data_IF_957458203631
#
_entry.id   IF_957458203631
#
_cell.length_a   1.000
_cell.length_b   1.000
_cell.length_c   1.000
_cell.angle_alpha   90.00
_cell.angle_beta   90.00
_cell.angle_gamma   90.00
#
_symmetry.space_group_name_H-M   'P 1'
#
loop_
_entity.id
_entity.type
_entity.pdbx_description
1 polymer ?
#
# COMPACT_ATOMS: atom_id res chain seq x y z
N UNK A 1 -1.41 -26.66 6.75
CA UNK A 1 -1.59 -25.48 6.90
C UNK A 1 -1.70 -24.64 5.13
N UNK A 2 -1.05 -25.24 4.26
CA UNK A 2 -1.07 -24.53 2.70
C UNK A 2 -3.01 -24.06 2.57
N UNK A 3 -3.44 -25.56 2.58
CA UNK A 3 -5.15 -25.11 2.33
C UNK A 3 -5.98 -24.63 3.54
N UNK A 4 -5.39 -23.61 4.11
CA UNK A 4 -5.83 -22.59 4.98
C UNK A 4 -5.75 -21.34 4.51
N UNK A 5 -4.08 -21.45 4.08
CA UNK A 5 -3.77 -19.77 3.57
C UNK A 5 -4.16 -19.45 2.17
N UNK A 6 -4.53 -20.57 1.44
CA UNK A 6 -4.78 -20.64 0.01
C UNK A 6 -6.12 -20.09 -0.14
N UNK A 7 -6.85 -20.14 0.88
CA UNK A 7 -8.08 -19.09 0.88
C UNK A 7 -7.66 -17.48 0.80
N UNK A 8 -6.85 -16.93 1.62
CA UNK A 8 -6.52 -15.80 1.49
C UNK A 8 -5.02 -15.62 0.79
N UNK A 9 -4.58 -15.88 0.03
CA UNK A 9 -3.06 -16.01 0.05
C UNK A 9 -3.13 -16.95 -1.52
N UNK A 10 -3.20 -16.11 -2.73
CA UNK A 10 -3.20 -16.44 -4.12
C UNK A 10 -2.07 -17.82 -4.77
N UNK A 11 -1.20 -17.42 -4.23
CA UNK A 11 0.15 -18.48 -4.36
C UNK A 11 1.29 -17.90 -4.08
N UNK A 12 2.36 -19.01 -4.68
CA UNK A 12 3.67 -17.96 -3.88
C UNK A 12 4.72 -17.63 -5.36
N UNK A 13 4.09 -17.44 -6.47
CA UNK A 13 4.40 -16.69 -7.76
C UNK A 13 3.64 -15.46 -8.42
N UNK A 14 4.54 -14.51 -9.10
CA UNK A 14 3.73 -13.55 -9.67
C UNK A 14 2.46 -14.55 -10.67
N UNK A 15 2.92 -15.24 -11.58
CA UNK A 15 2.12 -16.23 -12.09
C UNK A 15 0.14 -16.54 -11.61
N UNK A 16 1.10 -16.93 -10.05
CA UNK A 16 -0.57 -17.21 -9.27
C UNK A 16 -1.39 -15.96 -8.92
N UNK A 17 -0.50 -15.21 -8.78
CA UNK A 17 -1.55 -13.80 -8.38
C UNK A 17 -2.22 -13.31 -9.39
N UNK A 18 -1.68 -13.63 -10.93
CA UNK A 18 -2.20 -13.40 -11.92
C UNK A 18 -3.53 -13.98 -12.21
N UNK A 19 -3.05 -15.54 -12.20
CA UNK A 19 -4.54 -16.20 -12.32
C UNK A 19 -5.55 -15.76 -11.67
N UNK A 20 -5.26 -15.87 -10.38
CA UNK A 20 -6.45 -15.46 -9.02
C UNK A 20 -7.23 -13.98 -9.86
N UNK A 21 -5.98 -12.89 -10.34
CA UNK A 21 -6.81 -11.55 -10.68
C UNK A 21 -7.61 -11.98 -11.48
N UNK A 22 -6.70 -12.66 -12.69
CA UNK A 22 -7.95 -12.64 -13.76
C UNK A 22 -9.07 -13.33 -13.81
N UNK A 23 -9.78 -14.69 -12.76
CA UNK A 23 -10.62 -14.92 -12.09
C UNK A 23 -11.91 -13.64 -11.60
N UNK A 24 -11.28 -12.83 -10.75
CA UNK A 24 -11.68 -11.59 -10.24
C UNK A 24 -11.95 -10.51 -11.48
N UNK A 25 -11.15 -10.71 -12.08
CA UNK A 25 -11.61 -9.36 -13.16
C UNK A 25 -12.71 -10.46 -13.92
N UNK A 26 -13.04 -11.74 -14.70
CA UNK A 26 -13.90 -12.26 -15.24
C UNK A 26 -15.06 -12.18 -14.69
N UNK A 27 -15.27 -11.66 -13.20
CA UNK A 27 -16.65 -11.48 -12.42
C UNK A 27 -16.96 -9.81 -12.33
N UNK A 28 -16.13 -9.11 -13.16
CA UNK A 28 -16.37 -8.00 -13.59
C UNK A 28 -15.58 -7.02 -12.31
N UNK A 29 -14.83 -7.43 -11.45
CA UNK A 29 -14.29 -6.52 -10.64
C UNK A 29 -12.76 -6.24 -10.74
N UNK A 30 -12.05 -5.30 -10.37
CA UNK A 30 -10.83 -4.98 -10.40
C UNK A 30 -9.61 -5.51 -9.41
N UNK A 31 -8.56 -6.02 -9.38
CA UNK A 31 -8.07 -6.57 -8.30
C UNK A 31 -6.77 -5.43 -7.46
N UNK A 32 -6.48 -5.54 -6.65
CA UNK A 32 -4.97 -5.19 -5.93
C UNK A 32 -4.25 -6.55 -5.90
N UNK A 33 -3.23 -6.07 -6.10
CA UNK A 33 -1.96 -6.93 -5.79
C UNK A 33 -0.73 -6.22 -4.72
N UNK A 34 -0.36 -7.61 -3.71
CA UNK A 34 0.49 -7.62 -2.67
C UNK A 34 1.17 -8.34 -2.44
N UNK A 35 2.78 -8.28 -2.72
CA UNK A 35 3.84 -8.93 -2.76
C UNK A 35 4.10 -9.33 -0.83
N UNK A 36 4.05 -10.43 -1.01
CA UNK A 36 4.03 -10.50 0.63
C UNK A 36 5.34 -10.60 1.33
N UNK A 37 5.71 -9.96 2.45
CA UNK A 37 7.02 -10.07 2.71
C UNK A 37 6.81 -9.04 4.33
N UNK A 38 7.74 -8.96 5.43
CA UNK A 38 8.40 -8.90 6.69
C UNK A 38 8.72 -7.26 6.32
N UNK A 39 8.88 -6.36 8.04
CA UNK A 39 10.42 -5.67 7.43
C UNK A 39 11.38 -5.82 7.27
N UNK A 40 12.43 -5.26 6.49
CA UNK A 40 13.40 -5.44 5.86
C UNK A 40 14.42 -4.64 6.57
N UNK A 41 16.05 -5.04 7.23
CA UNK A 41 16.93 -4.36 7.81
C UNK A 41 18.38 -3.91 6.82
N UNK A 42 17.82 -4.70 5.40
CA UNK A 42 19.41 -4.76 4.67
C UNK A 42 18.52 -3.83 3.32
N UNK A 43 19.44 -2.85 2.34
CA UNK A 43 19.53 -2.23 1.40
C UNK A 43 19.14 -3.65 0.11
N UNK A 44 19.78 -4.44 0.14
CA UNK A 44 19.83 -5.27 -0.64
C UNK A 44 18.38 -6.11 -0.51
N UNK A 45 17.99 -6.78 0.75
CA UNK A 45 16.21 -7.25 0.98
C UNK A 45 15.31 -5.96 0.89
N UNK A 46 15.52 -5.13 0.83
CA UNK A 46 14.73 -4.06 0.30
C UNK A 46 14.80 -3.77 -1.48
N UNK A 47 15.90 -3.82 -1.72
CA UNK A 47 16.20 -4.63 -3.45
C UNK A 47 15.09 -5.62 -3.92
N UNK A 48 15.72 -6.98 -3.35
CA UNK A 48 14.50 -8.00 -3.22
C UNK A 48 13.24 -7.70 -3.87
N UNK A 49 12.79 -6.93 -2.64
CA UNK A 49 11.26 -6.94 -2.43
C UNK A 49 10.82 -6.02 -3.69
N UNK A 50 11.90 -4.76 -4.02
CA UNK A 50 11.13 -3.94 -4.91
C UNK A 50 11.50 -5.30 -6.34
N UNK A 51 12.52 -5.82 -6.72
CA UNK A 51 12.31 -6.34 -7.79
C UNK A 51 11.46 -7.54 -8.06
N UNK A 52 10.72 -8.00 -6.95
CA UNK A 52 9.74 -8.89 -7.04
C UNK A 52 8.44 -7.99 -7.31
N UNK A 53 8.28 -6.32 -6.97
CA UNK A 53 7.23 -6.13 -7.40
C UNK A 53 7.23 -5.40 -8.68
N UNK A 54 8.07 -4.76 -9.24
CA UNK A 54 8.77 -4.95 -10.68
C UNK A 54 8.40 -6.11 -11.68
N UNK A 55 8.40 -7.22 -11.29
CA UNK A 55 8.42 -8.35 -11.92
C UNK A 55 6.82 -8.35 -11.51
N UNK A 56 6.21 -8.46 -10.65
CA UNK A 56 4.79 -8.20 -10.94
C UNK A 56 3.80 -7.45 -11.41
N UNK A 57 4.37 -6.27 -11.54
CA UNK A 57 3.75 -4.96 -12.25
C UNK A 57 4.18 -5.10 -13.86
N UNK A 58 5.10 -5.74 -13.82
CA UNK A 58 5.56 -6.17 -15.70
C UNK A 58 4.74 -7.26 -16.07
N UNK A 59 3.89 -8.26 -15.01
CA UNK A 59 3.22 -9.59 -15.55
C UNK A 59 1.67 -8.70 -15.40
N UNK A 60 1.57 -7.94 -14.62
CA UNK A 60 0.33 -7.45 -14.93
C UNK A 60 -0.12 -6.85 -16.02
N UNK A 61 0.82 -5.89 -16.78
CA UNK A 61 0.98 -5.46 -18.19
C UNK A 61 0.59 -6.42 -19.44
N UNK A 62 1.67 -7.25 -18.75
CA UNK A 62 1.86 -8.36 -20.12
C UNK A 62 0.63 -9.38 -20.09
N UNK A 63 -0.22 -9.74 -19.40
CA UNK A 63 -1.49 -10.56 -19.00
C UNK A 63 -2.43 -9.81 -19.15
N UNK A 64 -2.83 -8.01 -19.23
CA UNK A 64 -3.73 -7.25 -19.47
C UNK A 64 -4.81 -7.09 -18.21
N UNK A 65 -4.02 -7.75 -17.16
CA UNK A 65 -4.81 -7.78 -15.63
C UNK A 65 -5.57 -6.17 -15.30
N UNK A 66 -6.69 -6.21 -14.93
CA UNK A 66 -6.84 -5.07 -14.13
C UNK A 66 -7.15 -4.83 -12.56
N UNK A 67 -5.49 -4.67 -12.71
CA UNK A 67 -4.81 -4.31 -11.09
C UNK A 67 -4.14 -3.30 -11.02
N UNK A 68 -4.28 -3.04 -9.47
CA UNK A 68 -3.07 -1.83 -8.70
C UNK A 68 -2.22 -2.61 -8.22
N UNK A 69 -1.61 -2.25 -7.47
CA UNK A 69 -0.69 -2.52 -6.72
C UNK A 69 -0.29 -2.09 -5.38
N UNK A 70 -0.37 -2.71 -4.31
CA UNK A 70 -0.15 -2.23 -2.81
C UNK A 70 1.45 -2.17 -2.01
N UNK A 71 2.16 -1.29 -1.55
CA UNK A 71 3.43 -1.76 -0.96
C UNK A 71 2.91 -1.36 0.28
N UNK A 72 4.26 -1.77 1.27
CA UNK A 72 4.47 -1.80 2.52
C UNK A 72 5.63 -0.85 2.54
N UNK A 73 5.65 -0.03 3.01
CA UNK A 73 6.93 1.44 3.24
C UNK A 73 8.67 0.17 3.98
N UNK A 74 8.02 -0.36 4.76
CA UNK A 74 9.05 -0.95 5.54
C UNK A 74 9.81 -1.95 4.85
N UNK A 75 9.01 -2.74 4.04
CA UNK A 75 9.55 -3.68 2.84
C UNK A 75 10.66 -3.18 2.22
N UNK A 76 10.63 -1.87 1.89
CA UNK A 76 10.91 -1.03 1.25
C UNK A 76 12.20 0.05 1.66
N UNK A 77 12.43 -0.87 2.80
CA UNK A 77 13.37 -0.11 3.49
C UNK A 77 13.45 1.77 4.14
N UNK A 78 12.27 1.77 4.29
CA UNK A 78 11.38 2.76 5.52
C UNK A 78 12.55 2.91 6.35
N UNK A 79 12.91 1.68 7.24
CA UNK A 79 13.72 1.83 8.60
C UNK A 79 15.11 1.65 8.29
N UNK A 80 15.91 1.57 6.66
CA UNK A 80 16.73 1.52 6.53
C UNK A 80 17.31 3.08 6.19
N UNK A 81 16.62 3.85 5.19
CA UNK A 81 17.10 5.34 5.24
C UNK A 81 16.15 6.07 4.41
N UNK A 82 16.23 7.72 4.75
CA UNK A 82 15.44 8.01 3.69
C UNK A 82 15.23 8.00 2.23
N UNK A 83 16.63 7.81 1.63
CA UNK A 83 17.21 7.79 0.67
C UNK A 83 17.14 6.13 0.23
N UNK A 84 17.07 5.32 0.37
CA UNK A 84 16.57 3.87 0.26
C UNK A 84 15.26 4.11 -0.48
N UNK A 85 13.99 4.32 0.36
CA UNK A 85 12.95 4.06 0.75
C UNK A 85 12.68 5.15 -0.53
N UNK A 86 12.92 5.97 -1.23
CA UNK A 86 12.35 7.08 -1.84
C UNK A 86 13.44 6.06 -3.34
N UNK A 87 14.77 5.95 -3.54
CA UNK A 87 15.10 5.65 -4.71
C UNK A 87 13.87 3.92 -4.93
N UNK A 88 14.05 3.18 -4.09
CA UNK A 88 12.87 2.10 -4.72
C UNK A 88 11.56 2.38 -5.06
N UNK A 89 10.75 3.37 -3.95
CA UNK A 89 9.55 3.63 -4.68
C UNK A 89 9.61 4.77 -5.57
N UNK A 90 10.66 5.48 -5.84
CA UNK A 90 10.75 5.73 -7.48
C UNK A 90 10.93 5.08 -8.68
N UNK A 91 11.91 4.06 -8.66
CA UNK A 91 11.78 2.99 -9.50
C UNK A 91 10.71 2.22 -9.94
N UNK A 92 9.48 2.47 -8.60
CA UNK A 92 8.47 1.83 -8.85
C UNK A 92 7.35 2.79 -9.90
N UNK A 93 7.40 3.64 -9.06
CA UNK A 93 6.38 4.33 -9.80
C UNK A 93 6.86 5.07 -11.20
N UNK A 94 8.23 4.77 -11.38
CA UNK A 94 8.48 5.15 -13.08
C UNK A 94 8.10 3.75 -13.96
N UNK A 95 8.06 2.90 -13.12
CA UNK A 95 7.42 1.54 -13.84
C UNK A 95 5.91 1.37 -13.59
N UNK A 96 5.33 2.10 -12.57
CA UNK A 96 4.04 2.31 -12.79
C UNK A 96 3.29 3.28 -13.92
N UNK A 97 4.08 3.87 -14.39
CA UNK A 97 3.92 4.90 -15.55
C UNK A 97 3.78 3.95 -16.66
N UNK A 98 4.88 3.18 -17.08
CA UNK A 98 4.85 2.15 -18.14
C UNK A 98 4.70 1.26 -18.37
N UNK A 99 3.57 0.99 -16.96
CA UNK A 99 2.72 -0.49 -17.32
C UNK A 99 1.30 0.10 -17.09
N UNK A 100 1.02 1.31 -16.83
CA UNK A 100 -0.10 2.01 -16.87
C UNK A 100 -1.05 1.25 -15.97
N UNK A 101 -0.15 1.35 -14.97
CA UNK A 101 -0.68 0.83 -13.13
C UNK A 101 -0.54 1.93 -11.97
N UNK A 102 -1.41 1.48 -10.52
CA UNK A 102 -0.92 2.80 -9.44
C UNK A 102 -0.89 1.71 -8.37
N UNK A 103 -0.05 2.75 -7.80
CA UNK A 103 0.36 2.20 -6.50
C UNK A 103 -0.22 2.94 -5.53
N UNK A 104 -0.14 2.17 -4.50
CA UNK A 104 -0.85 1.77 -3.02
C UNK A 104 0.11 2.15 -1.98
N UNK A 105 0.14 2.95 -1.20
CA UNK A 105 1.12 2.99 -0.12
C UNK A 105 0.22 2.39 1.14
N UNK A 106 0.54 1.50 1.75
CA UNK A 106 -0.26 0.80 2.79
C UNK A 106 0.45 1.69 3.90
N UNK A 107 -0.57 1.74 4.96
CA UNK A 107 -0.36 2.23 6.03
C UNK A 107 0.16 1.23 7.27
N UNK A 108 0.87 1.26 7.88
CA UNK A 108 1.25 0.50 8.93
C UNK A 108 1.16 0.98 9.89
N UNK A 109 1.79 0.88 11.37
CA UNK A 109 1.25 1.14 12.58
C UNK A 109 1.55 2.93 13.00
N UNK A 110 1.41 3.19 14.06
CA UNK A 110 1.53 4.52 14.19
C UNK A 110 2.90 5.14 14.55
N UNK A 111 3.75 4.52 14.76
CA UNK A 111 5.44 5.09 14.51
C UNK A 111 5.80 5.21 13.60
N UNK A 112 5.13 4.85 12.06
CA UNK A 112 5.61 5.19 10.99
C UNK A 112 4.87 6.16 10.37
N UNK A 113 3.70 6.68 10.74
CA UNK A 113 2.17 7.35 9.90
C UNK A 113 3.17 9.03 9.52
N UNK A 114 3.92 9.30 10.32
CA UNK A 114 4.58 10.92 9.91
C UNK A 114 5.38 10.79 8.51
N UNK A 115 6.09 9.67 8.97
CA UNK A 115 6.96 9.67 7.88
C UNK A 115 6.74 9.49 6.20
N UNK A 116 5.85 8.45 6.80
CA UNK A 116 4.78 7.63 5.52
C UNK A 116 3.95 8.75 4.93
N UNK A 117 3.45 9.63 5.41
CA UNK A 117 2.66 10.72 4.73
C UNK A 117 3.55 12.04 4.16
N UNK A 118 4.69 11.92 5.17
CA UNK A 118 5.95 12.80 4.00
C UNK A 118 6.24 12.35 3.15
N UNK A 119 6.89 11.31 2.91
CA UNK A 119 7.01 10.64 2.04
C UNK A 119 6.30 10.02 1.07
N UNK A 120 4.93 9.82 1.25
CA UNK A 120 4.04 10.47 0.35
C UNK A 120 4.10 11.62 -0.43
N UNK A 121 3.77 12.99 0.52
CA UNK A 121 3.96 13.96 -0.32
C UNK A 121 4.90 14.23 -1.14
N UNK A 122 6.29 14.13 -0.53
CA UNK A 122 7.48 14.40 -1.56
C UNK A 122 7.12 13.26 -2.95
N UNK A 123 6.71 12.59 -2.89
CA UNK A 123 6.95 11.23 -4.41
C UNK A 123 5.78 12.08 -5.08
N UNK A 124 4.42 12.60 -4.42
CA UNK A 124 3.40 13.16 -4.96
C UNK A 124 3.54 14.16 -5.70
N UNK A 125 4.33 15.31 -5.21
CA UNK A 125 4.08 17.17 -5.70
C UNK A 125 5.85 16.96 -5.62
N UNK A 126 6.69 16.76 -5.24
CA UNK A 126 8.16 17.15 -5.42
C UNK A 126 8.56 15.60 -7.07
N UNK A 127 8.35 14.83 -6.77
CA UNK A 127 8.59 14.00 -7.80
C UNK A 127 7.90 13.44 -9.17
N UNK A 128 6.25 14.70 -8.77
CA UNK A 128 5.48 14.67 -9.81
C UNK A 128 4.28 13.29 -10.08
N UNK A 129 4.90 12.23 -9.42
CA UNK A 129 4.16 10.88 -9.37
C UNK A 129 2.85 11.03 -8.94
N UNK A 130 2.01 12.06 -8.80
CA UNK A 130 -0.03 12.17 -8.01
C UNK A 130 -0.56 11.33 -8.27
N UNK A 131 -0.31 11.15 -10.10
CA UNK A 131 -1.15 10.47 -10.90
C UNK A 131 -0.86 8.90 -10.32
N UNK A 132 -0.16 8.24 -10.10
CA UNK A 132 0.49 7.09 -9.82
C UNK A 132 0.51 6.30 -8.85
N UNK A 133 0.36 7.50 -7.32
CA UNK A 133 0.74 6.91 -6.35
C UNK A 133 -0.93 7.25 -5.28
N UNK A 134 -1.10 6.45 -4.41
CA UNK A 134 -1.90 6.91 -3.37
C UNK A 134 -1.56 6.23 -2.17
N UNK A 135 -2.74 6.59 -1.13
CA UNK A 135 -2.42 6.55 0.52
C UNK A 135 -3.40 6.14 1.45
N UNK A 136 -2.94 4.66 2.14
CA UNK A 136 -3.97 4.29 3.26
C UNK A 136 -3.73 5.23 4.24
N UNK A 137 -5.59 5.28 5.18
CA UNK A 137 -5.32 6.35 6.69
C UNK A 137 -6.04 5.00 7.02
N UNK A 138 -6.25 5.50 8.39
CA UNK A 138 -6.62 3.86 9.55
C UNK A 138 -7.38 4.63 10.53
N UNK A 139 -9.30 4.27 10.42
CA UNK A 139 -10.40 5.35 11.42
C UNK A 139 -9.85 4.60 12.34
N UNK A 140 -9.51 3.71 13.46
CA UNK A 140 -9.28 3.84 14.28
C UNK A 140 -8.47 4.79 15.05
N UNK A 141 -7.43 5.38 14.90
CA UNK A 141 -6.69 6.51 15.21
C UNK A 141 -7.31 7.45 15.29
N UNK A 142 -6.88 8.24 16.49
CA UNK A 142 -7.77 10.18 16.89
C UNK A 142 -7.01 11.03 15.84
N UNK A 143 -5.80 10.74 15.19
CA UNK A 143 -5.14 11.75 14.50
C UNK A 143 -5.76 11.55 13.23
N UNK A 144 -6.71 10.77 12.50
CA UNK A 144 -7.03 10.26 11.76
C UNK A 144 -8.02 11.09 10.83
N UNK A 145 -9.35 12.13 11.48
CA UNK A 145 -9.90 13.06 11.12
C UNK A 145 -8.95 14.11 10.63
N UNK A 146 -7.94 15.04 11.10
CA UNK A 146 -7.17 15.57 10.72
C UNK A 146 -6.11 15.41 9.35
N UNK A 147 -5.81 14.07 9.59
CA UNK A 147 -5.09 13.56 7.93
C UNK A 147 -6.00 13.56 6.66
N UNK A 148 -6.88 12.98 6.86
CA UNK A 148 -8.18 12.79 6.01
C UNK A 148 -8.99 14.28 5.32
N UNK A 149 -8.89 15.42 6.01
CA UNK A 149 -8.78 16.61 6.19
C UNK A 149 -7.97 17.58 5.20
N UNK A 150 -6.89 16.91 5.41
CA UNK A 150 -5.96 18.06 4.44
C UNK A 150 -5.53 16.96 3.42
N UNK A 151 -6.16 15.67 3.02
CA UNK A 151 -5.67 14.83 2.01
C UNK A 151 -6.73 15.45 1.30
N UNK A 152 -8.27 15.11 1.73
CA UNK A 152 -9.03 15.89 0.95
C UNK A 152 -8.68 17.27 0.77
N UNK A 153 -8.32 18.12 0.97
CA UNK A 153 -7.57 19.58 0.15
C UNK A 153 -6.73 19.21 -0.90
N UNK A 154 -5.84 18.46 -0.33
CA UNK A 154 -4.72 17.64 -1.35
C UNK A 154 -5.17 17.38 -2.80
N UNK A 155 -6.72 16.60 -3.02
CA UNK A 155 -7.29 16.01 -4.06
C UNK A 155 -6.49 14.56 -4.07
N UNK A 156 -5.90 13.79 -2.81
CA UNK A 156 -5.32 12.63 -2.82
C UNK A 156 -6.23 11.58 -3.45
N UNK A 157 -5.77 10.01 -3.96
CA UNK A 157 -6.48 8.82 -3.70
C UNK A 157 -6.15 8.16 -2.72
N UNK A 158 -6.80 8.52 -1.99
CA UNK A 158 -7.02 7.59 -0.73
C UNK A 158 -7.84 6.36 -0.62
N UNK A 159 -7.50 5.06 0.78
CA UNK A 159 -7.86 4.03 0.63
C UNK A 159 -8.30 4.33 2.12
N UNK A 160 -9.57 4.63 3.04
CA UNK A 160 -10.06 4.24 4.14
C UNK A 160 -10.16 2.84 4.65
N UNK A 161 -9.55 2.66 5.98
CA UNK A 161 -9.50 1.11 6.81
C UNK A 161 -9.62 1.41 7.87
N UNK A 162 -10.23 0.08 8.40
CA UNK A 162 -10.39 0.35 10.29
C UNK A 162 -8.94 0.36 10.81
N UNK A 163 -8.16 -0.32 10.40
CA UNK A 163 -6.92 -0.63 11.46
C UNK A 163 -6.49 -2.11 11.72
N UNK A 164 -5.08 -2.11 11.85
CA UNK A 164 -5.00 -4.05 11.63
C UNK A 164 -4.00 -4.16 12.43
N UNK A 165 -2.97 -2.93 13.19
CA UNK A 165 -2.12 -2.76 14.36
C UNK A 165 -2.98 -2.79 15.54
N UNK A 166 -1.84 -3.11 16.68
CA UNK A 166 -2.45 -3.30 18.04
C UNK A 166 -1.28 -1.96 18.84
N UNK A 167 -2.16 -0.70 18.62
CA UNK A 167 -2.64 0.22 19.02
C UNK A 167 -2.66 0.60 20.45
N UNK A 168 -2.11 1.51 21.17
CA UNK A 168 -2.37 1.97 22.21
C UNK A 168 -3.62 2.68 22.26
N UNK A 169 -3.84 2.90 23.90
CA UNK A 169 -5.39 3.57 24.06
C UNK A 169 -5.76 4.97 23.48
N UNK A 170 -3.88 5.18 24.11
CA UNK A 170 -3.59 7.00 23.54
C UNK A 170 -3.92 7.59 22.09
N UNK A 171 -3.67 6.37 21.69
CA UNK A 171 -3.47 6.75 19.55
C UNK A 171 -4.63 5.95 19.24
N UNK A 172 -5.29 5.08 19.57
CA UNK A 172 -6.40 4.42 19.15
C UNK A 172 -7.77 4.21 19.44
N UNK A 173 -9.07 4.25 19.27
CA UNK A 173 -9.87 4.11 19.76
C UNK A 173 -10.20 2.27 19.94
N UNK A 174 -10.15 2.53 22.00
CA UNK A 174 -10.13 0.55 22.11
C UNK A 174 -11.28 -0.15 22.16
N UNK A 175 -12.58 0.57 22.10
CA UNK A 175 -14.02 0.07 21.51
C UNK A 175 -14.48 0.68 20.06
N UNK A 176 -14.41 -1.00 19.48
CA UNK A 176 -14.84 -1.30 17.88
C UNK A 176 -16.24 -0.40 17.34
N UNK A 177 -16.99 0.25 18.42
CA UNK A 177 -18.06 0.84 18.38
C UNK A 177 -17.60 2.32 17.91
N UNK A 178 -16.39 2.64 18.50
CA UNK A 178 -15.78 4.39 18.19
C UNK A 178 -15.10 3.84 16.85
N UNK A 179 -14.46 2.76 16.49
CA UNK A 179 -13.85 2.54 15.55
C UNK A 179 -14.72 3.00 14.28
N UNK A 180 -15.77 2.19 14.30
CA UNK A 180 -17.00 1.89 13.26
C UNK A 180 -17.48 2.96 13.03
N UNK A 181 -17.82 4.37 14.11
CA UNK A 181 -18.42 5.29 13.67
C UNK A 181 -17.25 6.24 13.11
N UNK A 182 -15.85 6.43 13.67
CA UNK A 182 -15.11 7.13 13.17
C UNK A 182 -14.96 6.84 11.37
N UNK A 183 -15.11 5.26 11.47
CA UNK A 183 -14.99 4.89 9.85
C UNK A 183 -15.97 5.64 9.04
N UNK A 184 -17.25 5.72 9.10
CA UNK A 184 -18.43 6.31 8.83
C UNK A 184 -18.43 7.82 8.88
N UNK A 185 -17.93 8.72 9.49
CA UNK A 185 -17.27 9.77 9.78
C UNK A 185 -16.58 10.44 8.78
N UNK A 186 -15.60 9.57 7.85
CA UNK A 186 -14.82 9.74 6.99
C UNK A 186 -15.03 9.38 5.66
N UNK A 187 -15.60 8.44 5.39
CA UNK A 187 -15.86 8.03 4.25
C UNK A 187 -16.67 9.10 3.33
#
# INVERSE_FOLDING_TARGET
AWQVASRFIAGKTSQDAIQAAQQINQSGMSATLNYLGESVDTPEDAAVAREAILHLMQHIQQYGVNATVSVKPTQLGLHIGPHIIRENLQQLLTAAEKYDTRIRIDMEDSSVTDTTLDLYRNLRDEDGFGHRIGIVLQAYLYRTEADVAALIQEGAWVRLCKGAYKEPNELAFPEKADTDANFLKLA
#
